data_IF_871922970926
#
_entry.id   IF_871922970926
#
_cell.length_a   1.000
_cell.length_b   1.000
_cell.length_c   1.000
_cell.angle_alpha   90.00
_cell.angle_beta   90.00
_cell.angle_gamma   90.00
#
_symmetry.space_group_name_H-M   'P 1'
#
loop_
_entity.id
_entity.type
_entity.pdbx_description
1 polymer ?
#
# COMPACT_ATOMS: atom_id res chain seq x y z
N UNK A 1 -22.65 30.89 16.14
CA UNK A 1 -21.62 30.44 15.57
C UNK A 1 -20.56 31.14 15.66
N UNK A 2 -19.41 30.96 16.33
CA UNK A 2 -18.22 31.86 16.15
C UNK A 2 -17.40 31.86 14.41
N UNK A 3 -17.33 33.40 14.63
CA UNK A 3 -16.69 33.35 13.22
C UNK A 3 -15.13 33.20 13.23
N UNK A 4 -14.70 32.05 12.10
CA UNK A 4 -13.34 32.08 12.27
C UNK A 4 -13.02 32.16 10.67
N UNK A 5 -11.55 32.92 11.22
CA UNK A 5 -10.97 33.49 9.80
C UNK A 5 -9.74 32.47 9.50
N UNK A 6 -9.66 31.98 8.37
CA UNK A 6 -8.96 30.81 8.39
C UNK A 6 -7.69 31.95 7.15
N UNK A 7 -6.29 31.33 7.78
CA UNK A 7 -5.32 32.09 6.17
C UNK A 7 -5.13 30.94 5.56
N UNK A 8 -5.03 31.32 4.46
CA UNK A 8 -5.04 30.08 3.36
C UNK A 8 -3.71 31.13 2.52
N UNK A 9 -2.62 29.89 2.80
CA UNK A 9 -1.44 30.38 1.84
C UNK A 9 -1.04 30.69 0.43
N UNK A 10 -1.01 31.80 -0.41
CA UNK A 10 -0.86 32.46 -1.68
C UNK A 10 -1.14 30.64 -2.83
N UNK A 11 0.32 30.04 -2.32
CA UNK A 11 0.71 29.26 -3.19
C UNK A 11 -0.01 27.66 -2.84
N UNK A 12 -1.34 27.98 -1.92
CA UNK A 12 -2.49 27.09 -2.05
C UNK A 12 -3.82 27.73 -2.93
N UNK A 13 -3.57 29.09 -3.61
CA UNK A 13 -5.15 29.96 -2.98
C UNK A 13 -5.35 29.02 -4.78
N UNK A 14 -4.65 28.47 -5.49
CA UNK A 14 -4.91 28.25 -6.95
C UNK A 14 -5.89 26.95 -7.19
N UNK A 15 -5.73 25.66 -6.16
CA UNK A 15 -6.85 24.75 -5.66
C UNK A 15 -8.00 25.54 -5.41
N UNK A 16 -8.44 26.48 -4.62
CA UNK A 16 -9.98 27.09 -4.29
C UNK A 16 -10.41 27.56 -5.64
N UNK A 17 -9.34 28.39 -6.14
CA UNK A 17 -10.03 28.85 -7.47
C UNK A 17 -10.61 27.88 -8.13
N UNK A 18 -9.33 26.95 -8.69
CA UNK A 18 -9.86 25.45 -9.59
C UNK A 18 -11.52 24.64 -8.96
N UNK A 19 -11.32 24.75 -7.46
CA UNK A 19 -12.57 24.49 -6.91
C UNK A 19 -13.91 24.83 -7.27
N UNK A 20 -13.88 26.35 -7.04
CA UNK A 20 -14.54 27.40 -7.56
C UNK A 20 -15.54 27.18 -8.80
N UNK A 21 -14.27 27.13 -9.65
CA UNK A 21 -14.89 27.06 -11.52
C UNK A 21 -15.30 25.55 -11.58
N UNK A 22 -14.95 24.59 -10.88
CA UNK A 22 -15.43 23.11 -11.35
C UNK A 22 -16.80 22.64 -10.78
N UNK A 23 -16.70 23.61 -9.64
CA UNK A 23 -17.94 23.31 -8.80
C UNK A 23 -19.22 24.52 -8.31
N UNK A 24 -18.73 25.24 -9.05
CA UNK A 24 -19.69 26.65 -8.57
C UNK A 24 -20.21 27.03 -7.06
N UNK A 25 -19.59 26.87 -6.63
CA UNK A 25 -19.51 26.62 -4.77
C UNK A 25 -18.22 27.53 -3.93
N UNK A 26 -18.79 27.78 -3.19
CA UNK A 26 -17.47 29.04 -2.30
C UNK A 26 -16.65 27.71 -1.77
N UNK A 27 -15.27 27.49 -1.33
CA UNK A 27 -14.93 26.57 -1.41
C UNK A 27 -14.58 26.33 0.67
N UNK A 28 -15.56 27.42 0.86
CA UNK A 28 -15.77 27.16 2.52
C UNK A 28 -15.99 25.74 3.12
N UNK A 29 -16.87 25.16 2.64
CA UNK A 29 -17.78 23.74 2.89
C UNK A 29 -16.12 22.76 2.63
N UNK A 30 -15.34 23.24 1.58
CA UNK A 30 -14.22 22.29 1.39
C UNK A 30 -13.32 22.31 2.77
N UNK A 31 -13.08 23.35 2.93
CA UNK A 31 -11.80 23.94 3.71
C UNK A 31 -12.57 23.19 5.22
N UNK A 32 -14.06 22.97 5.52
CA UNK A 32 -14.31 23.02 7.00
C UNK A 32 -14.50 21.19 6.74
N UNK A 33 -14.51 20.72 5.94
CA UNK A 33 -14.58 19.54 5.81
C UNK A 33 -13.10 18.76 6.15
N UNK A 34 -12.41 19.41 5.23
CA UNK A 34 -10.96 19.28 5.50
C UNK A 34 -10.13 19.13 6.97
N UNK A 35 -10.74 20.24 7.50
CA UNK A 35 -10.64 20.58 9.11
C UNK A 35 -11.30 19.54 9.71
N UNK A 36 -12.52 19.17 9.52
CA UNK A 36 -13.30 18.24 10.06
C UNK A 36 -12.72 17.04 9.89
N UNK A 37 -12.61 16.10 8.85
CA UNK A 37 -11.45 15.44 8.43
C UNK A 37 -10.27 14.63 8.90
N UNK A 38 -9.35 16.35 9.06
CA UNK A 38 -8.13 16.16 9.72
C UNK A 38 -7.82 16.23 11.46
N UNK A 39 -8.67 16.60 11.91
CA UNK A 39 -9.54 16.55 13.44
C UNK A 39 -10.00 14.80 13.89
N UNK A 40 -11.03 14.56 13.09
CA UNK A 40 -11.13 12.71 12.97
C UNK A 40 -10.34 11.97 12.77
N UNK A 41 -9.21 12.32 12.24
CA UNK A 41 -8.03 11.45 12.03
C UNK A 41 -8.46 10.56 10.41
N UNK A 42 -9.24 11.32 9.81
CA UNK A 42 -9.90 10.52 8.70
C UNK A 42 -9.28 11.47 7.36
N UNK A 43 -7.87 11.70 7.35
CA UNK A 43 -7.54 12.03 5.94
C UNK A 43 -6.86 10.63 5.77
N UNK A 44 -7.62 10.02 4.87
CA UNK A 44 -7.51 9.29 4.16
C UNK A 44 -6.62 9.51 2.56
N UNK A 45 -5.78 9.59 3.15
CA UNK A 45 -4.83 9.54 1.28
C UNK A 45 -5.27 8.57 0.72
N UNK A 46 -5.47 8.80 -0.56
CA UNK A 46 -5.91 7.36 -1.15
C UNK A 46 -4.86 6.27 -1.18
N UNK A 47 -5.40 5.69 -0.06
CA UNK A 47 -3.88 4.23 -0.31
C UNK A 47 -3.78 3.81 -1.76
N UNK A 48 -2.24 4.32 -1.48
CA UNK A 48 -1.56 3.97 -3.25
C UNK A 48 -1.88 2.51 -2.94
N UNK A 49 -2.87 1.59 -3.50
CA UNK A 49 -2.60 0.42 -3.48
C UNK A 49 -1.96 -0.59 -3.67
N UNK A 50 -0.73 -0.49 -5.11
CA UNK A 50 0.21 -0.26 -5.46
C UNK A 50 1.57 0.07 -4.74
N UNK A 51 1.70 0.97 -4.00
CA UNK A 51 2.60 0.83 -3.08
C UNK A 51 2.81 0.60 -1.69
N UNK A 52 1.22 0.48 -1.68
CA UNK A 52 0.78 -0.45 -0.17
C UNK A 52 1.14 -2.32 -0.58
N UNK A 53 1.32 -2.59 -1.72
CA UNK A 53 1.26 -3.92 -2.12
C UNK A 53 3.29 -3.79 -2.17
N UNK A 54 3.96 -3.37 -2.66
CA UNK A 54 5.29 -2.66 -3.20
C UNK A 54 5.88 -3.45 -1.81
N UNK A 55 5.57 -2.10 -0.86
CA UNK A 55 6.16 -1.93 0.45
C UNK A 55 5.61 -3.55 1.37
N UNK A 56 4.18 -4.42 0.83
CA UNK A 56 4.27 -5.65 1.61
C UNK A 56 4.81 -6.50 1.10
N UNK A 57 5.15 -6.42 -0.18
CA UNK A 57 5.85 -7.37 -1.09
C UNK A 57 7.88 -7.32 0.30
N UNK A 58 8.49 -6.15 -0.12
CA UNK A 58 9.52 -5.95 0.38
C UNK A 58 9.53 -6.45 1.58
N UNK A 59 8.78 -6.70 2.97
CA UNK A 59 8.56 -6.99 4.35
C UNK A 59 8.70 -8.57 4.04
N UNK A 60 8.08 -8.90 2.98
CA UNK A 60 8.01 -10.88 2.95
C UNK A 60 9.32 -11.27 2.26
N UNK A 61 9.71 -10.41 0.85
CA UNK A 61 10.51 -11.35 -0.05
C UNK A 61 11.52 -10.47 -0.65
N UNK A 62 11.41 -8.94 0.07
CA UNK A 62 12.80 -8.41 -0.37
C UNK A 62 14.36 -8.49 0.02
N UNK A 63 14.06 -9.49 0.98
CA UNK A 63 15.56 -10.58 1.06
C UNK A 63 15.56 -11.39 -0.09
N UNK A 64 14.89 -11.87 -0.88
CA UNK A 64 15.09 -12.63 -1.88
C UNK A 64 15.55 -12.17 -2.83
N UNK A 65 16.84 -11.87 -2.59
CA UNK A 65 17.51 -11.05 -4.19
C UNK A 65 17.78 -11.82 -5.24
N UNK A 66 18.31 -13.08 -5.18
CA UNK A 66 18.79 -14.32 -5.61
C UNK A 66 18.09 -15.93 -4.85
N UNK A 67 17.41 -16.53 -6.23
CA UNK A 67 16.63 -18.11 -5.51
C UNK A 67 17.52 -19.06 -5.28
N UNK A 68 18.62 -18.85 -5.88
CA UNK A 68 20.04 -20.08 -5.44
C UNK A 68 20.84 -19.73 -4.76
N UNK A 69 21.19 -18.17 -4.44
CA UNK A 69 21.61 -17.60 -2.93
C UNK A 69 20.65 -18.42 -1.39
N UNK A 70 19.05 -17.53 -1.85
CA UNK A 70 18.34 -18.00 -1.06
C UNK A 70 18.53 -19.53 -0.62
N UNK A 71 18.09 -20.68 -1.80
CA UNK A 71 18.10 -22.21 -1.52
C UNK A 71 19.02 -22.17 -0.83
N UNK A 72 20.46 -21.96 -1.03
CA UNK A 72 21.79 -22.01 -0.39
C UNK A 72 21.71 -21.99 1.00
N UNK A 73 20.76 -20.08 1.22
CA UNK A 73 21.18 -20.09 2.58
C UNK A 73 20.32 -20.62 3.49
N UNK A 74 19.40 -21.41 3.29
CA UNK A 74 18.34 -22.05 3.92
C UNK A 74 18.69 -23.63 3.87
N UNK A 75 19.63 -24.42 3.53
CA UNK A 75 20.20 -25.17 3.26
C UNK A 75 19.17 -26.53 2.89
N UNK A 76 19.16 -26.35 1.42
CA UNK A 76 18.43 -26.93 0.49
C UNK A 76 17.18 -26.13 -0.45
N UNK A 77 16.46 -27.04 -1.37
CA UNK A 77 15.56 -26.47 -2.31
C UNK A 77 14.23 -26.55 -0.95
N UNK A 78 13.63 -27.62 -0.28
CA UNK A 78 12.76 -27.93 0.60
C UNK A 78 12.93 -26.97 1.57
N UNK A 79 13.51 -26.70 2.21
CA UNK A 79 14.27 -25.40 3.27
C UNK A 79 13.64 -24.50 3.10
N UNK A 80 13.41 -24.07 1.64
CA UNK A 80 13.14 -22.60 0.97
C UNK A 80 11.71 -22.97 0.34
N UNK A 81 11.01 -24.00 -0.15
CA UNK A 81 10.30 -24.01 -0.55
C UNK A 81 9.28 -23.81 0.94
N UNK A 82 9.55 -24.30 2.04
CA UNK A 82 8.51 -24.25 3.35
C UNK A 82 8.56 -22.49 4.12
N UNK A 83 9.90 -22.10 3.27
CA UNK A 83 10.11 -21.31 4.22
C UNK A 83 9.14 -20.14 3.48
N UNK A 84 8.75 -19.69 2.07
CA UNK A 84 8.30 -19.29 1.29
C UNK A 84 6.60 -19.34 1.39
N UNK A 85 6.17 -21.11 1.57
CA UNK A 85 4.74 -21.26 1.73
C UNK A 85 4.91 -20.59 3.60
N UNK A 86 5.41 -20.41 4.14
CA UNK A 86 5.34 -20.29 5.70
C UNK A 86 5.01 -18.75 5.56
N UNK A 87 5.47 -17.77 4.76
CA UNK A 87 5.74 -16.58 4.75
C UNK A 87 4.31 -16.54 4.01
N UNK A 88 3.67 -17.00 3.14
CA UNK A 88 2.57 -16.46 2.08
C UNK A 88 1.38 -16.97 2.98
N UNK A 89 1.58 -18.08 3.83
CA UNK A 89 0.86 -18.22 4.94
C UNK A 89 0.55 -17.07 6.09
N UNK A 90 1.52 -16.41 6.34
CA UNK A 90 1.37 -15.33 7.35
C UNK A 90 0.87 -14.07 6.37
N UNK A 91 1.30 -13.90 5.61
CA UNK A 91 0.85 -12.26 4.60
C UNK A 91 -0.85 -13.10 4.53
N UNK A 92 -1.08 -13.87 4.11
CA UNK A 92 -2.68 -13.97 4.05
C UNK A 92 -3.31 -14.29 5.00
N UNK A 93 -2.55 -14.20 6.40
CA UNK A 93 -3.28 -14.14 7.32
C UNK A 93 -3.62 -12.35 8.14
N UNK A 94 -2.56 -11.61 7.69
CA UNK A 94 -2.01 -10.46 8.39
C UNK A 94 -3.16 -9.46 7.13
N UNK A 95 -3.25 -9.94 5.94
CA UNK A 95 -2.98 -8.98 4.74
C UNK A 95 -3.78 -9.64 3.64
N UNK A 96 -5.26 -10.48 4.36
CA UNK A 96 -5.71 -11.25 3.26
C UNK A 96 -6.67 -10.11 1.92
N UNK A 97 -6.65 -9.13 2.27
CA UNK A 97 -7.35 -8.67 0.74
C UNK A 97 -6.32 -7.96 -0.11
N UNK A 98 -4.91 -8.14 -0.21
CA UNK A 98 -3.75 -7.79 -0.57
C UNK A 98 -2.82 -9.10 -0.90
N UNK A 99 -2.71 -10.31 0.06
CA UNK A 99 -2.03 -11.16 -0.51
C UNK A 99 -1.80 -12.08 -1.76
N UNK A 100 -3.13 -11.85 -2.30
CA UNK A 100 -2.77 -12.57 -4.02
C UNK A 100 -1.98 -11.72 -4.87
N UNK A 101 -1.92 -9.89 -4.85
CA UNK A 101 -1.71 -9.18 -5.46
C UNK A 101 0.56 -9.26 -5.47
N UNK A 102 0.37 -9.50 -3.96
CA UNK A 102 1.99 -9.50 -3.42
C UNK A 102 2.32 -11.35 -3.72
N UNK A 103 1.58 -12.30 -3.51
CA UNK A 103 2.19 -13.47 -4.07
C UNK A 103 1.95 -13.16 -5.72
N UNK A 104 1.42 -13.16 -6.08
CA UNK A 104 1.33 -12.91 -7.85
C UNK A 104 2.69 -11.81 -8.73
N UNK A 105 3.16 -11.03 -7.38
CA UNK A 105 4.46 -10.09 -7.52
C UNK A 105 5.69 -11.00 -7.19
N UNK A 106 5.11 -11.74 -6.03
CA UNK A 106 6.63 -12.80 -5.86
C UNK A 106 6.96 -13.62 -7.28
N UNK A 107 5.86 -14.51 -7.77
CA UNK A 107 6.01 -15.41 -8.63
C UNK A 107 6.74 -14.54 -9.75
N UNK A 108 6.34 -13.38 -10.34
CA UNK A 108 6.96 -13.09 -11.30
C UNK A 108 8.52 -12.54 -10.76
N UNK A 109 8.91 -11.87 -10.07
CA UNK A 109 9.96 -11.86 -9.56
C UNK A 109 11.08 -13.19 -9.55
N UNK A 110 9.94 -14.33 -9.03
CA UNK A 110 11.17 -15.63 -8.84
C UNK A 110 9.84 -16.66 -9.93
N UNK A 111 10.45 -16.92 -10.47
CA UNK A 111 10.06 -17.79 -11.57
C UNK A 111 10.14 -19.22 -11.02
N UNK A 112 11.61 -19.64 -10.06
CA UNK A 112 11.70 -21.12 -10.21
C UNK A 112 10.98 -21.58 -8.66
N UNK A 113 9.98 -20.03 -8.06
CA UNK A 113 9.39 -20.45 -6.89
C UNK A 113 8.02 -20.59 -6.98
N UNK A 114 7.31 -19.84 -8.62
CA UNK A 114 6.50 -19.88 -9.26
C UNK A 114 5.25 -21.29 -8.96
N UNK A 115 6.19 -22.66 -9.09
CA UNK A 115 5.53 -24.09 -9.36
C UNK A 115 5.32 -24.40 -7.64
N UNK A 116 5.88 -23.98 -6.64
CA UNK A 116 5.21 -24.22 -5.10
C UNK A 116 4.38 -24.18 -4.79
N UNK A 117 3.71 -26.13 -4.92
CA UNK A 117 2.43 -26.49 -4.65
C UNK A 117 1.88 -25.92 -3.25
N UNK A 118 0.93 -25.07 -2.81
CA UNK A 118 0.97 -24.35 -1.19
C UNK A 118 0.64 -22.61 -1.41
N UNK A 119 1.19 -21.73 -2.13
CA UNK A 119 1.42 -20.92 -2.33
C UNK A 119 -0.21 -20.71 -3.23
N UNK A 120 -1.64 -20.54 -2.44
CA UNK A 120 -2.80 -21.20 -3.29
C UNK A 120 -3.47 -19.12 -2.97
N UNK A 121 -3.80 -18.73 -4.27
CA UNK A 121 -4.29 -17.43 -4.47
C UNK A 121 -5.55 -17.15 -3.56
#
# INVERSE_FOLDING_TARGET
>A
MPDFRVYVPESKSGVMYQFKEQFGKDGSPMIVNFMEESLNGNVAAPENQEEKTARIYDLYFGDITNEREFVRLLGGRKSAEAAVINRCAELSRKYPDISGDVIEKFKENHPNFEKITGVIK
#
